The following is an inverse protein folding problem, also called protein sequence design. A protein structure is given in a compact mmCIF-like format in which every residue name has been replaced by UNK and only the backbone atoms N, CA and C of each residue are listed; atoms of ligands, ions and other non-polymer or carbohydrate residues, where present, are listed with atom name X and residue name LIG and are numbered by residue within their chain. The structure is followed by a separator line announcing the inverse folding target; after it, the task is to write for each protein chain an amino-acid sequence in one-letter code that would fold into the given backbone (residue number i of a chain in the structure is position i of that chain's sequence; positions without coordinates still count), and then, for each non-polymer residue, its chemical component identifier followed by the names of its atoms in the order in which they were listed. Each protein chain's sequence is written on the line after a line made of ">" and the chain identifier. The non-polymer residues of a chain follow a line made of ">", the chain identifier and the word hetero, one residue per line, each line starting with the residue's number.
data_IF_368987615095
#
_entry.id   IF_368987615095
#
_cell.length_a   1.000
_cell.length_b   1.000
_cell.length_c   1.000
_cell.angle_alpha   90.00
_cell.angle_beta   90.00
_cell.angle_gamma   90.00
#
_symmetry.space_group_name_H-M   'P 1'
#
loop_
_entity.id
_entity.type
_entity.pdbx_description
1 polymer ?
#
# COMPACT_ATOMS: atom_id res chain seq x y z
N UNK A 1 -34.34 9.51 -13.35
CA UNK A 1 -33.00 9.09 -12.15
C UNK A 1 -32.79 10.07 -11.74
N UNK A 2 -32.81 9.48 -9.96
CA UNK A 2 -32.75 10.41 -8.97
C UNK A 2 -31.55 10.85 -8.86
N UNK A 3 -30.99 12.88 -9.00
CA UNK A 3 -30.14 12.91 -9.00
C UNK A 3 -29.61 13.47 -7.49
N UNK A 4 -29.04 13.30 -6.85
CA UNK A 4 -28.27 13.36 -5.15
C UNK A 4 -27.00 14.12 -5.21
N UNK A 5 -27.40 15.29 -4.42
CA UNK A 5 -26.22 16.06 -4.44
C UNK A 5 -25.30 15.77 -3.35
N UNK A 6 -24.10 16.12 -3.58
CA UNK A 6 -22.82 16.04 -3.14
C UNK A 6 -23.07 16.21 -1.52
N UNK A 7 -22.78 15.48 -1.33
CA UNK A 7 -23.34 16.11 0.73
C UNK A 7 -24.20 15.53 1.38
N UNK A 8 -25.46 15.49 0.44
CA UNK A 8 -26.43 14.79 1.43
C UNK A 8 -26.37 14.33 2.15
N UNK A 9 -27.22 14.04 3.22
CA UNK A 9 -27.18 13.51 4.60
C UNK A 9 -28.82 13.20 4.91
N UNK A 10 -28.88 11.61 5.11
CA UNK A 10 -30.28 11.64 4.94
C UNK A 10 -30.71 10.08 6.64
N UNK A 11 -31.56 10.03 6.97
CA UNK A 11 -31.55 8.91 8.35
C UNK A 11 -31.80 7.90 7.34
N UNK A 12 -31.20 7.14 7.59
CA UNK A 12 -31.72 5.16 7.04
C UNK A 12 -32.81 4.69 8.28
N UNK A 13 -33.44 3.92 7.14
CA UNK A 13 -34.73 3.47 8.10
C UNK A 13 -34.30 2.43 8.99
N UNK A 14 -32.67 1.97 8.99
CA UNK A 14 -31.94 1.37 9.93
C UNK A 14 -31.48 1.91 11.20
N UNK A 15 -31.71 2.73 11.23
CA UNK A 15 -31.34 3.85 12.05
C UNK A 15 -29.85 4.52 12.76
N UNK A 16 -29.33 4.99 11.61
CA UNK A 16 -27.79 5.82 11.05
C UNK A 16 -28.24 6.53 10.00
N UNK A 17 -27.59 7.63 10.38
CA UNK A 17 -26.94 8.98 9.17
C UNK A 17 -26.48 8.07 7.80
N UNK A 18 -26.84 8.55 6.79
CA UNK A 18 -25.94 7.99 6.00
C UNK A 18 -25.55 9.58 4.70
N UNK A 19 -24.19 9.82 4.71
CA UNK A 19 -23.49 10.67 3.56
C UNK A 19 -23.29 10.32 1.79
N UNK A 20 -24.42 11.35 1.24
CA UNK A 20 -23.72 10.02 -0.57
C UNK A 20 -22.29 11.52 -1.04
N UNK A 21 -21.33 10.27 -1.34
CA UNK A 21 -19.85 11.02 -2.12
C UNK A 21 -19.66 11.58 -3.19
N UNK A 22 -20.89 11.70 -3.74
CA UNK A 22 -21.31 11.66 -5.28
C UNK A 22 -21.03 11.06 -6.46
N UNK A 23 -20.18 9.29 -6.06
CA UNK A 23 -19.90 8.25 -6.54
C UNK A 23 -20.70 7.22 -7.24
N UNK A 24 -22.04 7.37 -6.58
CA UNK A 24 -22.78 6.08 -6.58
C UNK A 24 -23.83 5.53 -4.90
N UNK A 25 -22.78 5.65 -3.82
CA UNK A 25 -23.46 5.28 -3.00
C UNK A 25 -23.33 5.93 -2.01
N UNK A 26 -24.21 5.84 -1.10
CA UNK A 26 -24.33 6.21 0.74
C UNK A 26 -23.17 5.60 1.51
N UNK A 27 -22.64 6.39 2.06
CA UNK A 27 -21.61 6.03 3.23
C UNK A 27 -22.51 6.14 4.87
N UNK A 28 -21.90 5.25 5.44
CA UNK A 28 -22.26 5.70 7.15
C UNK A 28 -21.81 6.60 7.73
N UNK A 29 -21.96 7.34 8.43
CA UNK A 29 -21.42 7.83 9.45
C UNK A 29 -21.55 7.66 10.81
N UNK A 30 -20.84 8.05 11.52
CA UNK A 30 -20.63 7.97 12.55
C UNK A 30 -21.81 7.90 13.67
N UNK A 31 -21.75 7.35 14.59
CA UNK A 31 -23.14 7.49 15.32
C UNK A 31 -22.83 8.33 16.55
N UNK A 32 -22.15 8.98 16.97
CA UNK A 32 -21.25 9.75 17.71
C UNK A 32 -22.12 11.08 17.95
N UNK A 33 -23.01 11.74 18.35
CA UNK A 33 -24.00 12.94 18.19
C UNK A 33 -22.54 14.04 17.73
N UNK A 34 -22.90 14.66 16.83
CA UNK A 34 -22.23 16.01 15.87
C UNK A 34 -20.67 15.20 15.47
N UNK A 35 -20.46 13.87 15.03
CA UNK A 35 -19.81 13.27 14.22
C UNK A 35 -19.99 13.20 12.72
N UNK A 36 -19.46 13.98 12.09
CA UNK A 36 -19.87 13.82 10.04
C UNK A 36 -19.01 13.13 9.75
N UNK A 37 -17.82 12.16 10.27
CA UNK A 37 -16.79 11.51 9.71
C UNK A 37 -17.18 10.60 9.10
N UNK A 38 -16.62 9.38 8.65
CA UNK A 38 -17.30 8.61 7.92
C UNK A 38 -16.94 7.20 9.22
N UNK A 39 -17.67 6.09 9.15
CA UNK A 39 -18.22 5.57 9.94
C UNK A 39 -16.93 3.90 9.31
N UNK A 40 -16.06 3.15 9.77
CA UNK A 40 -15.36 2.20 9.45
C UNK A 40 -15.21 0.86 10.03
N UNK A 41 -15.95 1.00 11.66
CA UNK A 41 -16.13 -0.51 11.94
C UNK A 41 -16.89 0.37 13.12
N UNK A 42 -18.41 -0.86 13.24
CA UNK A 42 -19.41 -0.95 14.09
C UNK A 42 -19.76 0.57 14.53
N UNK A 43 -20.34 0.99 12.93
CA UNK A 43 -20.70 2.27 13.00
C UNK A 43 -19.89 3.80 13.56
N UNK A 44 -19.01 3.22 13.57
CA UNK A 44 -18.07 4.61 14.72
C UNK A 44 -16.51 4.67 13.14
N UNK A 45 -16.49 6.38 13.72
CA UNK A 45 -15.19 6.65 13.20
C UNK A 45 -13.70 5.96 13.76
N UNK A 46 -12.95 5.53 12.46
CA UNK A 46 -11.45 5.55 13.07
C UNK A 46 -11.00 6.12 14.50
N UNK A 47 -11.55 7.29 14.87
CA UNK A 47 -11.19 7.90 16.65
C UNK A 47 -12.04 7.76 17.47
N UNK A 48 -13.58 7.77 17.11
CA UNK A 48 -14.02 7.10 18.41
C UNK A 48 -14.18 5.35 18.18
N UNK A 49 -13.80 5.07 18.00
CA UNK A 49 -13.71 3.73 17.97
C UNK A 49 -12.34 3.32 18.58
N UNK A 50 -11.36 4.08 18.56
CA UNK A 50 -10.00 3.41 19.73
C UNK A 50 -10.34 4.22 20.43
N UNK A 51 -11.18 5.58 20.72
CA UNK A 51 -11.29 5.97 22.23
C UNK A 51 -11.86 5.09 23.08
N UNK A 52 -13.50 4.02 22.25
CA UNK A 52 -13.80 3.56 23.01
C UNK A 52 -13.35 1.85 23.62
N UNK A 53 -12.36 1.66 22.48
CA UNK A 53 -11.32 0.23 22.38
C UNK A 53 -10.26 0.91 24.33
N UNK A 54 -9.90 2.03 24.14
CA UNK A 54 -9.22 2.40 25.49
C UNK A 54 -10.14 2.11 26.66
N UNK A 55 -11.16 3.00 26.72
CA UNK A 55 -12.07 2.87 27.86
C UNK A 55 -12.40 1.31 27.67
N UNK A 56 -12.77 0.56 27.20
CA UNK A 56 -13.00 -0.84 27.28
C UNK A 56 -12.00 -1.53 28.45
N UNK A 57 -10.68 -1.68 27.84
CA UNK A 57 -9.62 -2.07 28.59
C UNK A 57 -9.08 -1.48 29.78
N UNK A 58 -9.64 0.17 29.90
CA UNK A 58 -9.14 0.16 31.45
C UNK A 58 -10.46 -0.23 32.57
N UNK A 59 -11.56 -0.62 32.02
CA UNK A 59 -13.10 -0.97 32.61
C UNK A 59 -12.65 -2.61 33.28
N UNK A 60 -12.09 -3.00 32.07
CA UNK A 60 -11.73 -4.34 31.98
C UNK A 60 -10.65 -4.75 33.46
N UNK A 61 -10.02 -3.77 34.28
CA UNK A 61 -8.74 -3.98 35.29
C UNK A 61 -9.53 -3.52 36.72
N UNK A 62 -10.68 -2.68 36.26
CA UNK A 62 -10.71 -2.41 37.73
C UNK A 62 -12.39 -3.34 38.24
N UNK A 63 -11.38 -4.40 38.84
CA UNK A 63 -12.80 -5.18 39.35
C UNK A 63 -13.57 -4.41 40.87
N UNK A 64 -14.83 -4.47 40.76
CA UNK A 64 -15.86 -3.51 41.48
C UNK A 64 -15.00 -4.61 42.85
N UNK A 65 -14.66 -3.52 43.59
CA UNK A 65 -14.48 -3.60 44.99
C UNK A 65 -15.77 -2.75 45.64
N UNK A 66 -16.68 -3.01 46.16
CA UNK A 66 -17.73 -2.40 46.59
C UNK A 66 -17.38 -1.87 47.90
N UNK A 67 -17.37 -0.26 47.88
CA UNK A 67 -17.46 0.59 48.85
C UNK A 67 -18.42 1.41 48.83
N UNK A 68 -19.27 1.59 49.75
CA UNK A 68 -20.17 2.67 49.85
C UNK A 68 -19.58 3.87 49.91
N UNK A 69 -20.00 5.08 49.73
CA UNK A 69 -20.28 6.29 50.64
C UNK A 69 -19.06 7.41 50.54
N UNK A 70 -19.34 8.33 49.81
CA UNK A 70 -19.39 9.97 50.57
C UNK A 70 -18.34 10.79 49.72
N UNK A 71 -19.00 11.61 49.06
CA UNK A 71 -18.84 13.51 49.30
C UNK A 71 -17.20 13.71 49.08
N UNK A 72 -17.15 14.63 47.73
CA UNK A 72 -16.55 15.68 47.37
C UNK A 72 -15.01 16.36 46.94
N UNK A 73 -15.43 17.47 46.36
CA UNK A 73 -14.44 18.31 46.24
C UNK A 73 -13.06 17.92 44.89
N UNK A 74 -13.68 18.85 43.23
CA UNK A 74 -12.90 19.77 42.72
C UNK A 74 -11.51 19.71 42.79
N UNK A 75 -10.90 19.50 42.15
CA UNK A 75 -9.47 20.00 41.87
C UNK A 75 -8.34 19.56 40.32
N UNK A 76 -8.52 20.53 39.68
CA UNK A 76 -7.33 21.17 38.14
C UNK A 76 -6.01 20.57 38.51
N UNK A 77 -5.37 20.16 37.47
CA UNK A 77 -4.17 20.45 37.44
C UNK A 77 -3.73 19.64 36.01
N UNK A 78 -3.89 20.53 34.56
CA UNK A 78 -2.87 19.75 33.63
C UNK A 78 -1.81 18.94 33.47
N UNK A 79 -2.07 18.11 32.10
CA UNK A 79 -0.97 17.52 31.51
C UNK A 79 0.17 18.06 31.21
N UNK A 80 1.12 17.60 31.25
CA UNK A 80 2.62 17.83 31.03
C UNK A 80 3.34 16.60 30.28
N UNK A 81 3.76 16.95 29.17
CA UNK A 81 4.43 16.55 27.88
C UNK A 81 5.34 15.71 27.99
N UNK A 82 5.86 14.65 27.40
CA UNK A 82 6.83 13.46 27.15
C UNK A 82 6.87 12.89 25.50
N UNK A 83 7.44 13.83 24.65
CA UNK A 83 7.65 12.53 23.69
C UNK A 83 8.59 12.04 23.83
N UNK A 84 9.09 10.32 23.27
CA UNK A 84 10.17 9.83 23.08
C UNK A 84 10.23 8.67 21.55
N UNK A 85 10.89 9.70 20.66
CA UNK A 85 11.26 9.28 19.51
C UNK A 85 12.28 8.29 19.39
N UNK A 86 12.15 7.01 19.17
CA UNK A 86 12.82 6.35 19.04
C UNK A 86 13.46 6.20 17.00
N UNK A 87 14.69 6.76 17.11
CA UNK A 87 15.50 6.55 15.71
C UNK A 87 15.65 5.64 15.19
N UNK A 88 15.29 4.92 14.63
CA UNK A 88 15.84 3.67 13.60
C UNK A 88 16.91 3.84 12.68
N UNK A 89 18.29 3.50 12.89
CA UNK A 89 19.66 3.57 11.79
C UNK A 89 19.40 2.64 10.76
N UNK A 90 18.89 2.94 9.79
CA UNK A 90 19.07 1.92 8.85
C UNK A 90 20.26 2.38 7.99
N UNK A 91 21.53 0.50 7.95
CA UNK A 91 22.71 0.75 7.58
C UNK A 91 22.42 0.32 5.71
N UNK A 92 22.83 1.35 5.52
CA UNK A 92 23.39 1.52 4.01
C UNK A 92 24.89 0.46 3.43
N UNK A 93 24.29 -0.77 2.88
CA UNK A 93 25.44 -1.09 2.49
C UNK A 93 26.16 -0.34 1.05
N UNK A 94 27.41 0.02 1.14
CA UNK A 94 28.16 0.66 -0.26
C UNK A 94 29.13 -0.42 -0.70
N UNK A 95 27.94 -0.51 -2.13
CA UNK A 95 28.84 -1.44 -3.02
C UNK A 95 29.44 -1.25 -4.03
N UNK A 96 30.95 -1.48 -4.34
CA UNK A 96 31.83 -0.52 -4.98
C UNK A 96 32.21 -1.51 -6.37
N UNK A 97 31.69 -0.63 -7.56
CA UNK A 97 31.45 -1.30 -8.93
C UNK A 97 33.04 -1.38 -9.43
N UNK A 98 33.60 -2.22 -9.40
CA UNK A 98 34.92 -2.59 -9.92
C UNK A 98 34.73 -1.65 -11.62
N UNK A 99 35.76 -1.23 -11.80
CA UNK A 99 36.00 -0.36 -13.18
C UNK A 99 37.20 -1.93 -14.15
N UNK A 100 36.64 -1.90 -15.11
CA UNK A 100 37.48 -2.54 -15.92
C UNK A 100 37.66 -1.50 -17.38
N UNK A 101 38.84 -1.26 -17.26
CA UNK A 101 39.39 -0.11 -18.45
C UNK A 101 40.16 -0.97 -19.80
N UNK A 102 39.14 -1.54 -20.38
CA UNK A 102 39.69 -1.70 -22.39
C UNK A 102 39.94 -0.57 -22.48
N UNK A 103 41.08 -0.60 -23.43
CA UNK A 103 41.76 -0.11 -24.04
C UNK A 103 41.30 0.68 -24.95
N UNK A 104 41.30 2.27 -25.43
CA UNK A 104 40.60 2.44 -26.89
C UNK A 104 41.49 3.08 -27.64
N UNK A 105 41.55 2.60 -28.91
CA UNK A 105 42.37 3.15 -29.74
C UNK A 105 41.73 5.13 -29.70
N UNK A 106 43.29 5.55 -29.93
CA UNK A 106 43.32 7.02 -29.82
C UNK A 106 42.97 6.97 -31.45
N UNK A 107 41.21 8.09 -31.46
CA UNK A 107 41.18 8.51 -32.58
C UNK A 107 42.40 9.85 -33.56
N UNK A 108 42.37 9.77 -34.86
CA UNK A 108 43.45 10.48 -35.54
C UNK A 108 42.44 12.74 -35.15
N UNK A 109 43.87 13.07 -35.24
CA UNK A 109 43.75 14.16 -34.76
C UNK A 109 42.51 15.19 -35.56
N UNK A 110 41.73 16.16 -34.63
CA UNK A 110 40.88 16.94 -34.67
C UNK A 110 41.06 17.92 -36.03
N UNK A 111 40.26 17.73 -36.79
CA UNK A 111 39.73 18.95 -37.62
C UNK A 111 38.89 20.24 -36.91
N UNK A 112 39.30 20.83 -36.64
CA UNK A 112 38.72 22.35 -36.17
C UNK A 112 37.01 22.21 -36.10
N UNK A 113 36.46 21.71 -35.24
CA UNK A 113 34.83 21.83 -35.01
C UNK A 113 34.37 22.67 -34.54
N UNK A 114 33.62 23.48 -35.97
CA UNK A 114 33.15 25.17 -35.10
C UNK A 114 31.73 24.74 -34.46
N UNK A 115 32.00 25.07 -32.97
CA UNK A 115 31.11 24.88 -31.66
C UNK A 115 30.12 25.39 -32.29
N UNK A 116 28.69 24.15 -32.99
CA UNK A 116 27.10 24.61 -33.49
C UNK A 116 26.30 24.86 -31.80
N UNK A 117 25.87 25.68 -31.33
CA UNK A 117 25.03 26.06 -30.42
C UNK A 117 24.31 24.83 -30.06
N UNK A 118 24.62 24.31 -29.59
CA UNK A 118 23.45 23.00 -29.01
C UNK A 118 22.39 23.64 -28.63
N UNK A 119 21.33 23.87 -29.03
CA UNK A 119 19.99 24.09 -28.20
C UNK A 119 19.47 23.33 -27.39
N UNK A 120 18.86 23.97 -26.33
CA UNK A 120 18.20 23.11 -25.52
C UNK A 120 17.11 22.26 -26.04
N UNK A 121 17.79 20.72 -25.72
CA UNK A 121 16.32 19.56 -26.35
C UNK A 121 15.16 19.62 -25.41
N UNK A 122 14.29 20.15 -25.86
CA UNK A 122 13.09 20.24 -25.02
C UNK A 122 12.64 18.72 -25.45
N UNK A 123 12.24 17.91 -24.30
CA UNK A 123 12.14 16.87 -24.61
C UNK A 123 10.12 16.79 -24.50
N UNK A 124 10.13 16.15 -25.83
CA UNK A 124 8.39 15.91 -26.00
C UNK A 124 8.07 15.21 -25.05
N UNK A 125 7.01 15.50 -24.89
CA UNK A 125 6.14 14.48 -24.03
C UNK A 125 6.23 13.15 -24.95
N UNK A 126 6.52 11.99 -23.83
CA UNK A 126 6.39 10.85 -24.68
C UNK A 126 5.13 10.35 -24.02
N UNK A 127 4.37 10.24 -25.05
CA UNK A 127 3.00 9.60 -25.80
C UNK A 127 2.54 8.26 -25.31
N UNK A 128 2.45 7.32 -24.70
CA UNK A 128 2.48 5.87 -24.77
C UNK A 128 0.94 5.39 -25.20
N UNK A 129 0.99 4.50 -25.93
CA UNK A 129 -0.25 3.82 -26.57
C UNK A 129 -1.27 2.67 -25.41
N UNK A 130 -2.44 2.70 -25.97
CA UNK A 130 -2.89 1.57 -24.69
C UNK A 130 -2.54 0.48 -25.19
N UNK A 131 -2.21 -0.37 -24.32
CA UNK A 131 -2.05 -1.75 -24.25
C UNK A 131 -0.63 -1.93 -24.59
N UNK A 132 0.65 -0.55 -25.00
CA UNK A 132 1.95 -0.76 -24.92
C UNK A 132 2.11 -1.68 -24.00
N UNK A 133 3.25 -2.66 -24.44
CA UNK A 133 3.93 -3.72 -23.52
C UNK A 133 5.73 -3.22 -23.41
N UNK A 134 5.68 -2.92 -22.59
CA UNK A 134 7.55 -2.97 -22.40
C UNK A 134 8.25 -3.84 -20.85
N UNK A 135 9.33 -4.13 -21.14
CA UNK A 135 10.14 -4.63 -20.32
C UNK A 135 10.22 -3.87 -19.09
N UNK A 136 10.11 -3.35 -18.15
CA UNK A 136 10.49 -2.74 -16.70
C UNK A 136 12.17 -2.78 -16.67
N UNK A 137 12.83 -2.41 -15.61
CA UNK A 137 13.92 -2.13 -15.21
C UNK A 137 14.64 -3.25 -14.57
N UNK A 138 13.82 -4.25 -14.31
CA UNK A 138 13.64 -5.23 -13.69
C UNK A 138 13.62 -6.74 -14.26
N UNK A 139 13.35 -6.27 -16.00
CA UNK A 139 13.06 -7.45 -16.42
C UNK A 139 12.01 -7.80 -16.60
N UNK A 140 10.69 -6.95 -16.05
CA UNK A 140 8.97 -7.74 -16.11
C UNK A 140 8.82 -7.15 -17.11
N UNK A 141 7.50 -7.83 -17.45
CA UNK A 141 6.70 -7.27 -18.28
C UNK A 141 5.85 -6.43 -17.83
N UNK A 142 5.39 -5.27 -18.59
CA UNK A 142 4.47 -4.30 -18.01
C UNK A 142 3.52 -4.17 -19.00
N UNK A 143 1.97 -3.58 -18.85
CA UNK A 143 1.67 -2.77 -19.57
C UNK A 143 0.29 -1.58 -19.39
N UNK A 144 0.75 -0.91 -20.27
CA UNK A 144 0.28 0.39 -20.07
C UNK A 144 -1.59 0.83 -20.50
N UNK A 145 -2.14 0.96 -19.20
CA UNK A 145 -3.73 0.87 -18.88
C UNK A 145 -4.24 2.26 -20.08
N UNK A 146 -3.38 2.91 -20.41
CA UNK A 146 -4.66 4.25 -21.04
C UNK A 146 -4.78 5.15 -20.01
N UNK A 147 -4.42 5.05 -18.58
CA UNK A 147 -4.47 6.05 -17.66
C UNK A 147 -3.09 6.23 -17.45
N UNK A 148 -2.17 6.26 -17.43
CA UNK A 148 -0.67 7.24 -17.00
C UNK A 148 -0.23 6.03 -16.36
N UNK A 149 -0.66 4.44 -16.07
CA UNK A 149 -0.44 3.61 -15.56
C UNK A 149 0.42 2.70 -15.84
N UNK A 150 1.56 1.98 -15.26
CA UNK A 150 2.38 0.80 -15.86
C UNK A 150 1.30 -0.57 -15.11
N UNK A 151 0.91 -1.45 -15.41
CA UNK A 151 0.53 -2.77 -15.20
C UNK A 151 1.94 -4.19 -14.91
N UNK A 152 2.10 -4.35 -13.98
CA UNK A 152 2.85 -5.64 -14.14
C UNK A 152 1.83 -6.86 -14.74
N UNK A 153 2.23 -7.60 -15.69
CA UNK A 153 1.76 -8.42 -16.63
C UNK A 153 2.40 -9.87 -15.59
N UNK A 154 1.82 -10.74 -15.59
CA UNK A 154 2.61 -12.32 -15.54
C UNK A 154 3.65 -12.85 -16.21
N UNK A 155 4.50 -13.39 -15.19
CA UNK A 155 6.13 -13.91 -15.93
C UNK A 155 6.00 -14.96 -16.47
N UNK A 156 4.65 -15.75 -16.69
CA UNK A 156 4.66 -17.25 -17.03
C UNK A 156 4.37 -16.65 -18.71
N UNK A 157 5.41 -17.26 -19.40
CA UNK A 157 4.97 -17.33 -21.00
C UNK A 157 4.29 -16.95 -21.76
N UNK A 158 3.63 -16.10 -22.41
CA UNK A 158 2.16 -15.94 -23.02
C UNK A 158 1.11 -15.21 -22.67
N UNK A 159 1.47 -14.95 -20.95
CA UNK A 159 0.39 -14.77 -20.03
C UNK A 159 0.16 -13.35 -20.17
N UNK A 160 -0.75 -12.56 -20.45
CA UNK A 160 -1.12 -11.21 -20.93
C UNK A 160 -2.10 -10.80 -19.74
N UNK A 161 -2.54 -11.64 -18.37
CA UNK A 161 -3.18 -11.34 -17.27
C UNK A 161 -2.71 -10.44 -16.34
N UNK A 162 -3.15 -9.26 -15.36
CA UNK A 162 -2.22 -8.62 -14.47
C UNK A 162 -1.71 -9.77 -13.29
N UNK A 163 -0.61 -9.11 -13.32
CA UNK A 163 0.43 -9.89 -11.72
C UNK A 163 -0.58 -9.49 -10.54
N UNK A 164 -0.64 -10.31 -9.67
CA UNK A 164 -0.55 -10.03 -8.58
C UNK A 164 -0.33 -9.90 -7.07
N UNK A 165 0.77 -11.16 -6.92
CA UNK A 165 1.42 -11.99 -6.30
C UNK A 165 2.79 -12.11 -7.10
N UNK A 166 3.53 -12.43 -6.91
CA UNK A 166 5.50 -12.80 -6.84
C UNK A 166 5.01 -12.41 -8.55
N UNK A 167 5.00 -11.56 -8.72
CA UNK A 167 4.52 -11.43 -10.43
C UNK A 167 4.16 -12.28 -11.07
N UNK A 168 2.68 -13.72 -10.63
CA UNK A 168 1.79 -14.49 -10.95
C UNK A 168 0.81 -13.73 -11.18
N UNK A 169 0.07 -14.08 -12.14
CA UNK A 169 -1.75 -13.79 -11.94
C UNK A 169 -2.05 -14.95 -11.15
N UNK A 170 -3.72 -14.72 -10.36
CA UNK A 170 -3.90 -15.66 -9.43
C UNK A 170 -3.47 -17.09 -10.17
N UNK A 171 -4.32 -17.72 -11.31
CA UNK A 171 -4.01 -18.96 -11.62
C UNK A 171 -2.64 -19.31 -11.83
N UNK A 172 -1.53 -18.54 -12.18
CA UNK A 172 -0.20 -19.77 -12.71
C UNK A 172 0.54 -19.72 -10.89
N UNK A 173 -0.10 -18.47 -10.19
CA UNK A 173 0.29 -18.42 -8.53
C UNK A 173 -0.09 -19.82 -7.82
N UNK A 174 -1.66 -20.08 -8.28
CA UNK A 174 -2.06 -21.45 -7.61
C UNK A 174 -1.39 -22.53 -8.17
N UNK A 175 -1.06 -22.84 -9.40
CA UNK A 175 -0.64 -23.78 -9.86
C UNK A 175 1.38 -23.82 -9.29
N UNK A 176 1.78 -22.83 -8.90
CA UNK A 176 2.83 -22.40 -8.35
C UNK A 176 2.60 -23.30 -7.22
N UNK A 177 1.98 -23.09 -6.27
CA UNK A 177 1.87 -23.65 -4.84
C UNK A 177 1.53 -24.75 -5.21
N UNK A 178 1.07 -25.49 -5.71
CA UNK A 178 0.77 -26.96 -5.88
C UNK A 178 1.65 -27.71 -6.08
N UNK A 179 2.12 -27.06 -7.18
CA UNK A 179 3.41 -27.95 -7.59
C UNK A 179 4.71 -28.17 -6.72
N UNK A 180 4.86 -26.76 -6.18
CA UNK A 180 5.56 -26.97 -4.53
C UNK A 180 5.08 -27.70 -3.49
N UNK A 181 3.88 -28.04 -3.49
CA UNK A 181 3.27 -28.58 -2.18
C UNK A 181 3.79 -30.66 -2.50
N UNK A 182 3.34 -30.72 -3.90
CA UNK A 182 4.18 -31.96 -4.64
C UNK A 182 5.22 -32.71 -4.42
N UNK A 183 6.35 -31.47 -4.49
CA UNK A 183 7.52 -31.63 -4.75
C UNK A 183 7.98 -31.89 -3.08
N UNK A 184 7.18 -31.30 -2.49
CA UNK A 184 7.64 -31.44 -0.43
C UNK A 184 7.55 -32.64 -0.23
N UNK A 185 6.29 -33.36 -0.57
CA UNK A 185 6.25 -34.56 -0.11
C UNK A 185 6.71 -35.95 -0.62
N UNK A 186 7.59 -35.89 -1.92
CA UNK A 186 8.40 -36.85 -2.63
C UNK A 186 9.67 -37.49 -1.32
N UNK A 187 10.20 -35.83 -1.06
CA UNK A 187 11.58 -36.27 -0.35
C UNK A 187 11.80 -36.55 1.24
N UNK A 188 9.75 -37.65 1.59
CA UNK A 188 10.33 -38.56 2.62
C UNK A 188 9.90 -39.80 2.81
N UNK A 189 10.06 -40.43 1.55
CA UNK A 189 10.51 -41.63 1.18
C UNK A 189 11.63 -42.44 0.36
N UNK A 190 13.11 -41.27 1.20
CA UNK A 190 13.71 -42.34 0.36
C UNK A 190 14.43 -44.04 1.52
N UNK A 191 14.53 -44.53 0.78
CA UNK A 191 14.87 -45.94 1.87
C UNK A 191 15.81 -45.65 2.33
N UNK A 192 16.21 -45.39 3.77
CA UNK A 192 17.53 -46.09 4.21
C UNK A 192 18.18 -47.23 3.59
N UNK A 193 19.55 -47.01 3.17
CA UNK A 193 19.84 -48.20 3.15
C UNK A 193 20.70 -49.10 4.13
N UNK A 194 19.75 -50.43 3.82
CA UNK A 194 20.51 -51.84 4.67
C UNK A 194 21.60 -51.83 4.54
N UNK A 195 22.60 -51.59 5.89
CA UNK A 195 24.29 -51.95 6.22
C UNK A 195 24.20 -53.61 5.90
#
# INVERSE_FOLDING_TARGET
>A
MSFHQRDEIRWNKKGYYERFDGKKYWRKLCVVEGCMKRAKVLNWCKRHYTEQKQKTLLTSTSTPVSQQSSVSSLSTSTPSDSILSSNLLFHSTHYHHLQAVSQIPMPPPSYLYTSTPTLPIQSQPVYHVRNEIRLNKRGFREQYDGIGHWRPLCIYDQCMKRAKKLSYCKRHYTKLMNENQLSASVTKNEPTPSE
#
